data_IF_684387386627
#
_entry.id   IF_684387386627
#
_cell.length_a   1.000
_cell.length_b   1.000
_cell.length_c   1.000
_cell.angle_alpha   90.00
_cell.angle_beta   90.00
_cell.angle_gamma   90.00
#
_symmetry.space_group_name_H-M   'P 1'
#
loop_
_entity.id
_entity.type
_entity.pdbx_description
1 polymer ?
#
# COMPACT_ATOMS: atom_id res chain seq x y z
N UNK A 1 27.26 5.06 5.38
CA UNK A 1 26.35 4.73 4.83
C UNK A 1 26.39 3.88 3.34
N UNK A 2 25.44 2.38 3.31
CA UNK A 2 25.90 1.59 2.34
C UNK A 2 25.07 2.16 0.98
N UNK A 3 25.51 2.34 -0.15
CA UNK A 3 24.81 3.03 -1.54
C UNK A 3 23.62 2.11 -1.44
N UNK A 4 22.38 2.51 -1.50
CA UNK A 4 21.02 1.72 -2.14
C UNK A 4 21.24 1.48 -3.27
N UNK A 5 20.81 -0.03 -3.49
CA UNK A 5 20.78 -0.25 -5.08
C UNK A 5 19.35 0.33 -5.46
N UNK A 6 19.16 0.95 -6.55
CA UNK A 6 18.37 1.41 -7.39
C UNK A 6 17.54 -0.28 -7.85
N UNK A 7 16.30 0.07 -8.56
CA UNK A 7 15.37 -1.30 -8.97
C UNK A 7 16.35 -1.68 -10.55
N UNK A 8 16.03 -2.69 -10.72
CA UNK A 8 17.31 -3.41 -11.77
C UNK A 8 18.70 -3.67 -11.45
N UNK A 9 19.42 -2.98 -10.63
CA UNK A 9 20.58 -3.18 -10.03
C UNK A 9 21.19 -4.55 -9.62
N UNK A 10 21.70 -5.11 -10.35
CA UNK A 10 21.88 -6.42 -10.09
C UNK A 10 23.54 -6.60 -9.06
N UNK A 11 24.28 -5.07 -8.78
CA UNK A 11 25.55 -4.93 -8.44
C UNK A 11 25.28 -5.76 -6.74
N UNK A 12 26.33 -6.97 -7.02
CA UNK A 12 26.98 -7.14 -4.99
C UNK A 12 26.97 -6.55 -4.45
N UNK A 13 26.71 -6.66 -2.49
CA UNK A 13 26.95 -5.92 -1.65
C UNK A 13 26.34 -4.62 -1.62
N UNK A 14 24.87 -4.52 -2.10
CA UNK A 14 24.10 -3.07 -1.63
C UNK A 14 22.66 -3.93 -1.39
N UNK A 15 22.32 -3.02 -0.07
CA UNK A 15 20.86 -2.96 0.11
C UNK A 15 20.14 -2.30 -0.71
N UNK A 16 18.75 -3.21 -0.94
CA UNK A 16 17.51 -2.43 -1.39
C UNK A 16 16.79 -1.88 -0.07
N UNK A 17 16.31 -0.46 -0.58
CA UNK A 17 15.11 0.10 0.55
C UNK A 17 14.34 1.09 -0.42
N UNK A 18 12.75 1.12 -0.07
CA UNK A 18 12.06 1.49 -0.42
C UNK A 18 10.92 2.25 0.29
N UNK A 19 9.81 3.11 -0.14
CA UNK A 19 8.99 3.30 0.90
C UNK A 19 7.95 3.54 -0.14
N UNK A 20 6.52 2.70 0.18
CA UNK A 20 4.88 2.90 -0.10
C UNK A 20 4.79 4.50 0.29
N UNK A 21 4.46 5.77 0.09
CA UNK A 21 4.13 6.56 0.85
C UNK A 21 2.72 7.28 0.03
N UNK A 22 1.66 7.85 0.84
CA UNK A 22 0.33 7.93 1.04
C UNK A 22 -0.88 6.98 0.55
N UNK A 23 -0.41 5.85 1.33
CA UNK A 23 -1.14 4.85 1.10
C UNK A 23 -2.81 5.30 1.80
N UNK A 24 -3.61 4.61 1.35
CA UNK A 24 -4.82 5.08 1.39
C UNK A 24 -5.13 4.26 3.16
N UNK A 25 -6.44 5.63 3.63
CA UNK A 25 -6.46 4.75 5.01
C UNK A 25 -7.64 3.70 5.26
N UNK A 26 -8.11 2.91 6.10
CA UNK A 26 -8.41 2.13 6.45
C UNK A 26 -8.08 0.54 5.43
N UNK A 27 -7.01 0.38 5.52
CA UNK A 27 -6.67 -0.39 4.51
C UNK A 27 -7.15 -2.12 5.35
N UNK A 28 -7.73 -2.69 4.76
CA UNK A 28 -8.41 -4.06 5.29
C UNK A 28 -7.89 -5.27 4.51
N UNK A 29 -7.00 -5.08 3.21
CA UNK A 29 -5.96 -6.37 2.82
C UNK A 29 -5.01 -5.48 1.94
N UNK A 30 -3.87 -6.54 2.35
CA UNK A 30 -2.42 -5.43 1.19
C UNK A 30 -1.83 -6.78 0.63
N UNK A 31 -1.92 -6.85 -0.56
CA UNK A 31 -0.57 -8.13 -1.34
C UNK A 31 0.33 -7.47 -1.59
N UNK A 32 2.02 -7.62 -1.38
CA UNK A 32 3.18 -7.24 -1.97
C UNK A 32 3.62 -8.13 -3.13
N UNK A 33 3.84 -8.00 -4.24
CA UNK A 33 4.32 -8.23 -5.14
C UNK A 33 5.89 -8.02 -4.91
N UNK A 34 6.73 -8.83 -5.29
CA UNK A 34 8.10 -8.09 -4.91
C UNK A 34 8.92 -9.74 -6.02
N UNK A 35 10.06 -8.76 -7.34
CA UNK A 35 10.60 -9.82 -8.44
C UNK A 35 11.93 -9.25 -7.74
N UNK A 36 12.54 -10.66 -6.85
CA UNK A 36 14.18 -10.80 -6.58
C UNK A 36 14.53 -11.85 -7.82
N UNK A 37 16.50 -11.37 -7.27
CA UNK A 37 17.29 -12.33 -8.14
C UNK A 37 17.89 -12.12 -7.14
N UNK A 38 18.63 -13.66 -6.79
CA UNK A 38 20.02 -13.63 -6.42
C UNK A 38 21.27 -13.27 -6.92
N UNK A 39 22.06 -12.74 -6.58
CA UNK A 39 23.16 -12.23 -7.21
C UNK A 39 24.24 -13.44 -7.14
N UNK A 40 25.37 -13.16 -8.06
CA UNK A 40 26.16 -14.54 -8.23
C UNK A 40 27.00 -14.79 -7.13
N UNK A 41 26.86 -14.28 -5.81
CA UNK A 41 27.76 -14.41 -5.03
C UNK A 41 27.08 -15.82 -3.34
N UNK A 42 27.98 -16.09 -3.22
CA UNK A 42 28.11 -17.67 -2.21
C UNK A 42 26.76 -16.84 -1.12
N UNK A 43 27.08 -15.50 -0.63
CA UNK A 43 26.42 -15.13 0.19
C UNK A 43 24.99 -14.58 0.35
N UNK A 44 24.31 -14.62 -0.60
CA UNK A 44 22.51 -14.34 -1.20
C UNK A 44 22.41 -15.08 -0.17
N UNK A 45 22.41 -16.68 0.62
CA UNK A 45 21.96 -17.22 1.44
C UNK A 45 21.57 -16.76 2.90
N UNK A 46 22.41 -15.72 3.14
CA UNK A 46 21.90 -15.16 4.64
C UNK A 46 21.18 -13.81 4.26
N UNK A 47 20.60 -13.91 3.47
CA UNK A 47 20.11 -12.43 3.09
C UNK A 47 18.53 -12.66 3.26
N UNK A 48 18.16 -11.60 4.03
CA UNK A 48 16.56 -11.22 4.47
C UNK A 48 15.64 -10.46 3.93
N UNK A 49 14.35 -10.32 3.43
CA UNK A 49 13.35 -9.18 3.69
C UNK A 49 13.10 -8.67 4.43
N UNK A 50 13.08 -7.63 4.84
CA UNK A 50 12.43 -6.86 6.24
C UNK A 50 10.76 -6.01 5.68
N UNK A 51 9.84 -5.96 6.35
CA UNK A 51 8.85 -5.15 5.93
C UNK A 51 8.64 -4.06 7.24
N UNK A 52 8.22 -2.93 7.28
CA UNK A 52 8.03 -2.28 7.96
C UNK A 52 8.74 -1.60 8.93
N UNK A 53 9.23 0.11 8.82
CA UNK A 53 10.15 -0.07 9.62
C UNK A 53 9.75 0.47 11.03
N UNK A 54 9.83 0.26 11.69
CA UNK A 54 9.12 0.91 13.15
C UNK A 54 10.01 1.74 13.78
N UNK A 55 10.84 3.05 13.74
CA UNK A 55 10.91 3.81 14.67
C UNK A 55 12.27 4.11 14.08
N UNK A 56 13.65 4.49 14.79
CA UNK A 56 14.63 6.31 14.24
C UNK A 56 16.24 5.37 14.52
N UNK A 57 15.85 4.07 14.33
CA UNK A 57 17.02 3.19 14.30
C UNK A 57 17.58 1.81 13.44
N UNK A 58 16.64 2.35 12.22
CA UNK A 58 17.02 1.03 11.43
C UNK A 58 16.61 -0.29 11.82
N UNK A 59 15.55 -0.29 12.89
CA UNK A 59 14.95 -1.51 13.27
C UNK A 59 14.04 -2.04 12.43
N UNK A 60 14.11 -2.52 11.30
CA UNK A 60 12.98 -3.49 10.91
C UNK A 60 12.40 -4.55 11.43
N UNK A 61 10.84 -4.39 12.32
CA UNK A 61 10.58 -5.34 13.07
C UNK A 61 8.94 -5.17 13.19
N UNK A 62 8.48 -4.53 12.17
CA UNK A 62 7.47 -5.75 12.24
C UNK A 62 6.93 -6.62 11.56
N UNK A 63 8.21 -6.80 10.86
CA UNK A 63 8.23 -8.61 10.26
C UNK A 63 9.69 -8.32 9.31
N UNK A 64 10.17 -9.71 9.40
CA UNK A 64 11.41 -9.78 8.59
C UNK A 64 11.81 -11.53 8.44
N UNK A 65 12.09 -12.05 7.50
CA UNK A 65 12.37 -13.46 7.05
C UNK A 65 13.52 -14.05 6.08
N UNK A 66 14.57 -14.85 6.34
CA UNK A 66 15.56 -14.90 5.78
C UNK A 66 15.53 -15.42 4.25
N UNK A 67 15.69 -15.50 3.04
CA UNK A 67 15.06 -15.53 1.65
C UNK A 67 15.43 -17.11 1.55
N UNK A 68 16.03 -17.73 2.05
CA UNK A 68 16.01 -19.44 1.94
C UNK A 68 14.89 -19.75 2.75
N UNK A 69 14.38 -19.08 4.14
CA UNK A 69 13.15 -19.63 4.32
C UNK A 69 11.55 -19.45 3.62
N UNK A 70 11.93 -18.28 3.13
CA UNK A 70 10.79 -17.38 1.85
C UNK A 70 10.91 -18.41 1.16
N UNK A 71 11.57 -18.44 0.26
CA UNK A 71 11.61 -19.49 -0.54
C UNK A 71 11.21 -21.01 -0.83
N UNK A 72 11.44 -21.08 0.72
CA UNK A 72 11.07 -22.48 0.98
C UNK A 72 12.13 -23.74 0.41
N UNK A 73 13.73 -23.04 -0.54
CA UNK A 73 14.81 -23.67 -1.02
C UNK A 73 15.32 -22.65 -0.53
N UNK A 74 16.56 -23.57 -1.10
CA UNK A 74 17.72 -22.59 -1.11
C UNK A 74 18.31 -21.30 -1.87
N UNK A 75 17.83 -20.30 -1.07
CA UNK A 75 18.01 -19.51 -2.55
C UNK A 75 19.67 -19.04 -2.01
N UNK A 76 20.68 -19.14 -3.71
CA UNK A 76 21.61 -18.96 -4.36
C UNK A 76 22.05 -18.59 -5.22
N UNK A 77 23.12 -18.49 -5.54
CA UNK A 77 23.31 -17.23 -6.78
C UNK A 77 23.08 -18.05 -8.49
N UNK A 78 22.41 -16.96 -9.04
CA UNK A 78 21.50 -16.99 -10.13
C UNK A 78 19.59 -17.48 -9.71
N UNK A 79 19.42 -17.90 -8.29
CA UNK A 79 18.03 -17.53 -7.98
C UNK A 79 17.46 -16.09 -8.85
N UNK A 80 16.17 -16.44 -9.07
CA UNK A 80 15.40 -15.66 -9.54
C UNK A 80 13.94 -16.13 -9.40
N UNK A 81 13.07 -14.77 -8.87
CA UNK A 81 12.08 -15.47 -8.25
C UNK A 81 10.61 -14.24 -7.94
N UNK A 82 9.57 -14.16 -7.94
CA UNK A 82 8.47 -13.35 -7.55
C UNK A 82 7.88 -13.86 -6.68
N UNK A 83 7.97 -13.08 -5.32
CA UNK A 83 7.55 -13.57 -4.32
C UNK A 83 6.15 -12.42 -4.13
N UNK A 84 4.86 -13.53 -3.82
CA UNK A 84 3.32 -12.60 -3.45
C UNK A 84 2.99 -12.63 -2.03
N UNK A 85 3.18 -11.96 -1.10
CA UNK A 85 3.28 -11.67 0.19
C UNK A 85 2.14 -10.74 0.36
N UNK A 86 1.26 -11.91 1.29
CA UNK A 86 0.01 -10.90 2.11
C UNK A 86 0.39 -10.82 3.73
N UNK A 87 0.56 -9.36 3.33
CA UNK A 87 0.59 -8.61 4.36
C UNK A 87 -0.53 -8.72 5.70
N UNK A 88 -1.53 -9.19 5.19
CA UNK A 88 -2.35 -9.42 6.88
C UNK A 88 -2.02 -10.98 7.37
N UNK A 89 -0.85 -11.40 6.11
CA UNK A 89 -1.25 -13.23 6.58
C UNK A 89 0.33 -13.45 6.72
N UNK A 90 1.78 -12.97 7.10
CA UNK A 90 2.70 -13.29 6.75
C UNK A 90 3.42 -14.57 7.38
N UNK A 91 4.04 -15.19 6.57
CA UNK A 91 4.89 -16.19 7.53
C UNK A 91 5.50 -16.21 8.61
N UNK A 92 5.38 -17.02 9.75
CA UNK A 92 6.30 -16.17 11.23
C UNK A 92 7.24 -15.78 11.04
N UNK A 93 7.74 -15.31 11.63
CA UNK A 93 9.37 -14.58 11.93
C UNK A 93 9.45 -14.72 13.39
N UNK A 94 11.03 -14.28 14.15
CA UNK A 94 11.47 -14.66 15.09
C UNK A 94 10.85 -13.47 16.21
N UNK A 95 10.04 -12.56 15.98
CA UNK A 95 9.38 -11.98 16.38
C UNK A 95 7.47 -12.37 16.93
N UNK A 96 7.23 -13.28 16.04
CA UNK A 96 5.92 -14.07 15.99
C UNK A 96 4.98 -13.12 14.72
N UNK A 97 5.37 -12.17 14.66
CA UNK A 97 3.88 -10.78 13.71
C UNK A 97 3.80 -11.73 12.38
N UNK A 98 2.31 -11.69 11.88
CA UNK A 98 2.10 -12.22 10.92
C UNK A 98 0.91 -11.51 10.39
N UNK A 99 0.97 -10.15 10.47
CA UNK A 99 -0.27 -9.05 10.35
C UNK A 99 0.52 -7.67 10.04
N UNK A 100 0.91 -6.60 9.42
CA UNK A 100 1.36 -5.60 9.50
C UNK A 100 0.33 -4.65 9.03
N UNK A 101 -0.78 -4.85 8.53
CA UNK A 101 -1.46 -4.08 8.35
C UNK A 101 -1.75 -2.87 9.12
N UNK A 102 -2.24 -3.00 10.52
CA UNK A 102 -2.10 -2.33 11.33
C UNK A 102 -0.83 -1.17 11.48
N UNK A 103 0.10 -1.36 11.24
CA UNK A 103 1.23 -0.57 11.34
C UNK A 103 0.78 0.06 10.19
N UNK A 104 0.91 -0.27 8.55
CA UNK A 104 0.26 0.54 7.05
C UNK A 104 -0.59 1.74 7.71
N UNK A 105 -1.88 1.51 8.14
CA UNK A 105 -2.84 2.54 8.66
C UNK A 105 -2.11 3.36 9.83
N UNK A 106 -1.41 2.96 10.63
CA UNK A 106 -0.99 4.14 11.16
C UNK A 106 -0.26 5.17 11.35
N UNK A 107 0.76 4.69 9.73
CA UNK A 107 1.91 5.82 9.11
C UNK A 107 1.19 5.75 7.50
N UNK A 108 0.74 5.69 7.52
CA UNK A 108 0.08 5.44 5.89
C UNK A 108 1.14 5.12 4.96
N UNK A 109 2.42 4.24 5.30
CA UNK A 109 3.04 3.87 4.46
C UNK A 109 3.21 2.11 4.62
N UNK A 110 4.69 2.17 3.11
CA UNK A 110 4.96 0.50 3.61
C UNK A 110 6.73 0.72 3.38
N UNK A 111 7.37 0.31 4.30
CA UNK A 111 8.58 0.15 4.02
C UNK A 111 8.72 -1.37 3.56
N UNK A 112 9.53 -1.39 3.00
CA UNK A 112 10.57 -2.74 1.86
C UNK A 112 11.94 -2.45 1.98
N UNK A 113 12.71 -3.49 3.04
CA UNK A 113 14.29 -3.56 2.76
C UNK A 113 14.86 -5.07 1.95
N UNK A 114 15.88 -5.00 1.42
CA UNK A 114 16.18 -6.06 1.17
C UNK A 114 17.83 -6.29 1.40
N UNK A 115 18.35 -7.14 1.72
CA UNK A 115 19.72 -7.03 2.29
C UNK A 115 20.68 -7.55 1.14
N UNK A 116 22.12 -7.49 1.28
CA UNK A 116 23.22 -6.71 -0.27
C UNK A 116 23.57 -7.70 -0.85
N UNK A 117 23.27 -8.99 -0.92
CA UNK A 117 23.45 -9.64 -2.61
C UNK A 117 21.94 -9.78 -2.97
N UNK A 118 20.94 -9.59 -2.74
CA UNK A 118 19.67 -9.35 -3.65
C UNK A 118 19.41 -8.25 -4.13
N UNK A 119 18.96 -8.79 -5.39
CA UNK A 119 18.73 -7.54 -6.55
C UNK A 119 17.22 -7.76 -6.31
N UNK A 120 16.37 -6.11 -6.85
CA UNK A 120 15.31 -5.97 -6.63
C UNK A 120 15.24 -5.56 -8.35
N UNK A 121 13.89 -6.29 -8.79
CA UNK A 121 13.72 -6.04 -10.35
C UNK A 121 12.54 -4.88 -10.14
N UNK A 122 11.33 -5.36 -9.17
CA UNK A 122 10.17 -4.16 -9.24
C UNK A 122 9.52 -4.60 -7.67
N UNK A 123 8.73 -3.98 -7.42
CA UNK A 123 7.66 -4.00 -6.46
C UNK A 123 6.35 -3.87 -7.01
N UNK A 124 5.42 -4.24 -7.00
CA UNK A 124 3.90 -4.33 -6.50
C UNK A 124 3.01 -4.01 -5.38
N UNK A 125 2.49 -3.02 -5.02
CA UNK A 125 1.71 -3.20 -3.94
C UNK A 125 0.26 -3.25 -4.13
N UNK A 126 -0.48 -4.00 -3.56
CA UNK A 126 -1.96 -4.03 -4.16
C UNK A 126 -3.08 -3.69 -2.55
N UNK A 127 -3.55 -3.09 -2.50
CA UNK A 127 -4.04 -2.61 -1.34
C UNK A 127 -5.53 -2.45 -1.44
N UNK A 128 -6.63 -3.15 -0.52
CA UNK A 128 -8.00 -2.95 -0.73
C UNK A 128 -8.27 -2.06 0.95
N UNK A 129 -8.76 -1.46 0.78
CA UNK A 129 -8.93 -0.57 1.83
C UNK A 129 -10.64 -0.24 1.72
N UNK A 130 -11.00 0.66 3.14
CA UNK A 130 -12.29 0.92 3.17
C UNK A 130 -12.43 2.06 2.33
N UNK A 131 -13.48 2.74 1.50
CA UNK A 131 -13.53 4.14 0.91
C UNK A 131 -14.01 4.47 1.81
N UNK A 132 -13.56 5.90 2.68
CA UNK A 132 -14.69 6.99 2.72
C UNK A 132 -15.74 7.36 2.08
N UNK A 133 -16.83 6.98 2.60
CA UNK A 133 -17.54 7.82 1.77
C UNK A 133 -18.46 9.32 2.29
N UNK A 134 -18.89 9.78 1.37
CA UNK A 134 -19.57 11.59 1.46
C UNK A 134 -20.58 11.65 0.81
N UNK A 135 -21.53 12.06 1.64
CA UNK A 135 -22.98 12.41 1.12
C UNK A 135 -22.88 13.47 0.63
N UNK A 136 -23.32 13.63 -0.95
CA UNK A 136 -23.44 14.66 -1.70
C UNK A 136 -24.71 14.79 -2.20
N UNK A 137 -25.54 15.98 -2.58
CA UNK A 137 -26.65 16.55 -2.99
C UNK A 137 -25.69 16.45 -5.04
N UNK A 138 -26.26 15.48 -5.63
CA UNK A 138 -25.72 15.48 -6.75
C UNK A 138 -27.01 16.32 -8.08
N UNK A 139 -26.34 16.97 -8.75
CA UNK A 139 -27.35 18.15 -9.77
C UNK A 139 -27.10 17.43 -11.02
N UNK A 140 -27.85 16.63 -11.41
CA UNK A 140 -27.77 16.17 -13.08
C UNK A 140 -27.91 17.55 -14.29
N UNK A 141 -26.93 17.39 -14.72
CA UNK A 141 -26.61 18.63 -15.48
C UNK A 141 -27.81 18.55 -16.94
N UNK A 142 -28.26 19.80 -16.70
CA UNK A 142 -29.46 20.33 -17.82
C UNK A 142 -30.64 19.68 -16.83
N UNK A 143 -30.90 19.34 -15.81
CA UNK A 143 -32.25 19.54 -15.38
C UNK A 143 -31.95 19.26 -13.39
N UNK A 144 -31.87 20.79 -13.10
CA UNK A 144 -31.92 20.79 -11.75
C UNK A 144 -32.62 20.69 -10.75
N UNK A 145 -33.53 20.28 -11.45
CA UNK A 145 -35.26 19.49 -10.36
C UNK A 145 -34.83 17.98 -9.99
N UNK A 146 -33.77 17.32 -10.58
CA UNK A 146 -33.58 16.24 -10.39
C UNK A 146 -32.70 15.84 -9.59
N UNK A 147 -32.06 16.73 -8.87
CA UNK A 147 -30.89 16.25 -7.51
C UNK A 147 -31.33 15.42 -6.36
N UNK A 148 -30.39 14.51 -6.67
CA UNK A 148 -30.66 13.50 -5.96
C UNK A 148 -29.58 13.45 -4.82
N UNK A 149 -29.85 13.09 -3.70
CA UNK A 149 -28.92 12.51 -2.46
C UNK A 149 -28.34 11.10 -2.45
N UNK A 150 -27.03 11.57 -3.16
CA UNK A 150 -26.33 10.15 -2.89
C UNK A 150 -24.90 10.23 -1.98
N UNK A 151 -24.36 8.64 -2.00
CA UNK A 151 -23.06 8.90 -1.47
C UNK A 151 -22.04 7.95 -2.12
N UNK A 152 -21.22 8.70 -2.26
CA UNK A 152 -19.90 8.69 -3.05
C UNK A 152 -18.74 8.94 -2.43
N UNK A 153 -17.31 7.75 -3.07
CA UNK A 153 -16.51 7.60 -2.50
C UNK A 153 -15.42 9.64 -2.59
N UNK A 154 -14.99 9.85 -1.30
CA UNK A 154 -14.31 10.90 -1.09
C UNK A 154 -13.37 11.38 -1.56
N UNK A 155 -12.64 10.67 -2.19
CA UNK A 155 -11.92 10.56 -3.11
C UNK A 155 -12.40 11.22 -4.64
N UNK A 156 -13.72 11.04 -4.90
CA UNK A 156 -14.50 11.88 -5.92
C UNK A 156 -15.20 12.86 -6.10
N UNK A 157 -15.37 13.11 -4.73
CA UNK A 157 -16.00 14.90 -4.21
C UNK A 157 -15.59 15.34 -5.20
N UNK A 158 -14.46 16.03 -5.21
CA UNK A 158 -13.89 16.99 -6.11
C UNK A 158 -14.48 16.93 -7.50
N UNK A 159 -14.27 15.78 -8.00
CA UNK A 159 -15.15 15.82 -9.17
C UNK A 159 -16.43 16.04 -9.21
N UNK A 160 -17.33 15.99 -8.75
CA UNK A 160 -18.82 15.78 -8.09
C UNK A 160 -18.74 17.42 -8.31
N UNK A 161 -18.17 18.05 -7.00
CA UNK A 161 -18.08 19.05 -6.79
C UNK A 161 -17.98 20.50 -8.40
N UNK A 162 -16.89 19.89 -9.36
CA UNK A 162 -16.52 20.28 -10.30
C UNK A 162 -17.68 20.79 -11.30
N UNK A 163 -18.75 19.70 -11.05
CA UNK A 163 -19.67 19.14 -12.09
C UNK A 163 -20.88 20.13 -11.90
N UNK A 164 -21.26 20.83 -10.41
CA UNK A 164 -21.80 21.50 -9.83
C UNK A 164 -23.09 20.69 -8.60
N UNK A 165 -22.45 19.58 -8.14
CA UNK A 165 -22.64 19.04 -7.08
C UNK A 165 -22.44 19.54 -5.94
N UNK A 166 -23.19 19.35 -4.89
CA UNK A 166 -23.21 20.09 -3.53
C UNK A 166 -22.82 18.81 -2.15
N UNK A 167 -21.77 19.32 -1.25
CA UNK A 167 -21.62 18.56 -0.18
C UNK A 167 -23.00 18.58 0.77
N UNK A 168 -23.57 17.65 1.48
CA UNK A 168 -24.48 17.25 2.20
C UNK A 168 -25.64 16.22 1.43
N UNK A 169 -26.71 16.47 2.10
CA UNK A 169 -28.04 15.92 1.22
C UNK A 169 -28.73 17.43 0.00
N UNK A 170 -29.03 16.57 -0.55
CA UNK A 170 -30.38 17.87 -1.07
C UNK A 170 -31.41 18.52 -0.28
N UNK A 171 -31.08 19.82 -0.55
CA UNK A 171 -33.04 20.56 0.25
C UNK A 171 -33.93 19.84 -0.15
N UNK A 172 -34.76 19.19 0.32
CA UNK A 172 -36.27 18.94 0.15
C UNK A 172 -36.76 20.81 0.37
N UNK A 173 -36.67 21.72 0.22
CA UNK A 173 -37.63 22.56 0.03
C UNK A 173 -37.60 22.74 -1.07
N UNK A 174 -37.97 22.53 -2.16
CA UNK A 174 -38.83 23.41 -3.32
C UNK A 174 -40.00 23.43 -3.87
N UNK A 175 -40.67 22.82 -2.93
CA UNK A 175 -41.99 23.11 -2.37
C UNK A 175 -42.59 23.92 -1.21
N UNK A 176 -41.82 24.34 -0.31
CA UNK A 176 -42.38 25.32 0.81
C UNK A 176 -41.93 26.87 0.61
N UNK A 177 -41.82 27.62 -0.49
CA UNK A 177 -41.46 28.43 -0.46
C UNK A 177 -42.33 29.69 -1.24
N UNK A 178 -43.29 28.50 -1.83
CA UNK A 178 -43.96 29.40 -2.74
C UNK A 178 -45.41 29.14 -1.87
N UNK A 179 -45.88 29.43 -0.95
CA UNK A 179 -46.89 29.22 -0.45
C UNK A 179 -47.02 29.60 0.92
N UNK A 180 -46.59 31.30 1.02
CA UNK A 180 -47.16 31.96 2.72
C UNK A 180 -46.92 33.30 2.46
N UNK A 181 -48.39 34.02 2.15
CA UNK A 181 -48.76 35.40 2.09
C UNK A 181 -47.84 36.46 1.49
#
# INVERSE_FOLDING_TARGET
>A
MFPHRQFDDKAVNRVFGHTFTGLPEDIQAATLEIRMFAGGSSLVSNDAIHLELTGINDAFSSWGLGLTALFGQPWIGGSDQTFNLNLANLSPDGQGDTNIISFMNADNALDVYVQDDTAVDYIILTVAHGGKTVTICHIPSGNQSASQTITVNASSVNTHLNHGDTLGECDDNSERSRGRR
#
